data_IF_559949463566
#
_entry.id   IF_559949463566
#
_cell.length_a   1.000
_cell.length_b   1.000
_cell.length_c   1.000
_cell.angle_alpha   90.00
_cell.angle_beta   90.00
_cell.angle_gamma   90.00
#
_symmetry.space_group_name_H-M   'P 1'
#
loop_
_entity.id
_entity.type
_entity.pdbx_description
1 polymer ?
#
# COMPACT_ATOMS: atom_id res chain seq x y z
N UNK A 1 -11.28 -53.02 -43.27
CA UNK A 1 -9.91 -52.54 -42.37
C UNK A 1 -8.66 -51.92 -42.78
N UNK A 2 -9.55 -50.39 -43.19
CA UNK A 2 -8.96 -49.53 -43.40
C UNK A 2 -7.98 -48.80 -42.38
N UNK A 3 -6.75 -48.76 -42.53
CA UNK A 3 -5.72 -48.11 -41.90
C UNK A 3 -5.41 -46.57 -41.62
N UNK A 4 -5.55 -46.00 -40.70
CA UNK A 4 -5.80 -44.86 -40.74
C UNK A 4 -4.02 -44.02 -40.71
N UNK A 5 -3.14 -44.01 -41.36
CA UNK A 5 -1.83 -42.90 -41.40
C UNK A 5 -2.30 -41.71 -40.76
N UNK A 6 -1.49 -41.77 -39.60
CA UNK A 6 -1.26 -40.36 -38.98
C UNK A 6 -0.07 -40.00 -39.51
N UNK A 7 -0.71 -38.69 -40.31
CA UNK A 7 0.28 -37.98 -40.51
C UNK A 7 0.99 -36.89 -39.88
N UNK A 8 2.33 -37.09 -39.62
CA UNK A 8 3.10 -36.02 -38.23
C UNK A 8 2.82 -34.64 -39.20
N UNK A 9 2.53 -33.54 -38.46
CA UNK A 9 2.91 -32.23 -38.64
C UNK A 9 4.35 -31.67 -38.71
N UNK A 10 4.19 -31.17 -39.88
CA UNK A 10 6.24 -30.90 -40.00
C UNK A 10 6.45 -29.59 -38.75
N UNK A 11 7.91 -30.15 -38.29
CA UNK A 11 8.35 -29.37 -37.42
C UNK A 11 8.98 -28.08 -38.07
N UNK A 12 8.62 -27.28 -37.28
CA UNK A 12 8.82 -25.57 -37.34
C UNK A 12 10.37 -25.46 -37.35
N UNK A 13 10.87 -24.68 -38.08
CA UNK A 13 11.93 -24.33 -38.94
C UNK A 13 12.53 -23.55 -37.51
N UNK A 14 12.94 -23.70 -36.15
CA UNK A 14 13.70 -22.39 -35.80
C UNK A 14 15.18 -22.46 -35.91
N UNK A 15 14.88 -20.39 -36.32
CA UNK A 15 15.67 -20.07 -37.08
C UNK A 15 16.84 -19.85 -36.13
N UNK A 16 18.68 -20.29 -35.90
CA UNK A 16 19.40 -20.33 -35.11
C UNK A 16 19.55 -18.84 -34.74
N UNK A 17 19.15 -18.42 -33.33
CA UNK A 17 19.65 -17.45 -33.09
C UNK A 17 21.17 -17.25 -33.28
N UNK A 18 21.82 -15.87 -34.05
CA UNK A 18 22.81 -15.70 -34.18
C UNK A 18 23.31 -14.81 -33.22
N UNK A 19 24.58 -14.59 -33.20
CA UNK A 19 25.18 -13.72 -31.65
C UNK A 19 24.80 -12.61 -32.10
N UNK A 20 24.99 -11.88 -33.51
CA UNK A 20 24.16 -10.79 -34.08
C UNK A 20 22.95 -10.00 -32.63
N UNK A 21 22.32 -11.17 -32.81
CA UNK A 21 20.88 -10.43 -32.05
C UNK A 21 20.93 -10.84 -30.39
N UNK A 22 21.84 -11.22 -29.80
CA UNK A 22 22.02 -10.99 -28.77
C UNK A 22 23.19 -9.68 -28.23
N UNK A 23 23.67 -9.29 -29.27
CA UNK A 23 24.59 -8.36 -28.77
C UNK A 23 23.73 -7.07 -29.37
N UNK A 24 22.87 -7.34 -30.91
CA UNK A 24 21.84 -6.41 -30.70
C UNK A 24 20.53 -5.84 -29.08
N UNK A 25 20.44 -6.79 -28.53
CA UNK A 25 19.49 -6.92 -27.45
C UNK A 25 20.02 -6.40 -26.01
N UNK A 26 21.58 -6.49 -26.01
CA UNK A 26 22.58 -5.84 -25.02
C UNK A 26 22.58 -4.92 -24.92
N UNK A 27 22.55 -3.96 -26.33
CA UNK A 27 22.42 -2.46 -26.65
C UNK A 27 21.56 -1.57 -26.43
N UNK A 28 20.48 -2.66 -26.83
CA UNK A 28 18.88 -1.87 -26.48
C UNK A 28 18.45 -1.88 -25.40
N UNK A 29 18.69 -2.84 -24.61
CA UNK A 29 18.65 -2.60 -22.67
C UNK A 29 19.66 -2.02 -22.20
N UNK A 30 20.79 -2.00 -22.45
CA UNK A 30 21.65 -0.70 -21.82
C UNK A 30 20.94 0.53 -21.93
N UNK A 31 20.38 0.85 -23.56
CA UNK A 31 20.09 1.99 -23.69
C UNK A 31 18.49 2.56 -23.03
N UNK A 32 17.88 1.78 -22.85
CA UNK A 32 16.67 2.39 -21.81
C UNK A 32 17.11 2.25 -20.64
N UNK A 33 18.02 1.18 -19.68
CA UNK A 33 18.41 1.37 -18.34
C UNK A 33 19.14 2.98 -18.48
N UNK A 34 20.02 3.42 -19.44
CA UNK A 34 20.71 4.81 -18.92
C UNK A 34 19.25 5.99 -19.10
N UNK A 35 18.10 5.83 -20.44
CA UNK A 35 17.55 6.43 -20.31
C UNK A 35 16.22 6.96 -19.03
N UNK A 36 16.21 5.48 -18.48
CA UNK A 36 15.64 4.89 -17.38
C UNK A 36 16.54 6.04 -16.05
N UNK A 37 17.65 5.96 -15.96
CA UNK A 37 18.87 6.82 -14.85
C UNK A 37 18.64 7.61 -14.87
N UNK A 38 18.63 8.24 -16.19
CA UNK A 38 18.61 9.87 -16.60
C UNK A 38 16.78 10.46 -16.15
N UNK A 39 15.85 9.54 -16.61
CA UNK A 39 15.00 10.28 -15.92
C UNK A 39 14.75 10.61 -14.65
N UNK A 40 15.14 9.30 -13.93
CA UNK A 40 15.19 9.08 -12.61
C UNK A 40 15.93 10.28 -11.82
N UNK A 41 17.04 10.49 -12.35
CA UNK A 41 18.16 11.55 -12.02
C UNK A 41 17.69 13.17 -11.98
N UNK A 42 17.21 13.24 -13.23
CA UNK A 42 16.78 14.71 -13.76
C UNK A 42 14.95 15.08 -13.06
N UNK A 43 14.19 14.19 -13.38
CA UNK A 43 13.26 14.42 -12.59
C UNK A 43 12.60 15.32 -11.53
N UNK A 44 13.21 14.34 -10.71
CA UNK A 44 13.20 15.19 -8.77
C UNK A 44 13.87 16.77 -8.93
N UNK A 45 15.11 16.80 -9.75
CA UNK A 45 15.56 18.24 -9.86
C UNK A 45 14.91 19.65 -10.08
N UNK A 46 13.36 18.87 -10.84
CA UNK A 46 12.37 19.88 -11.39
C UNK A 46 11.04 19.84 -10.68
N UNK A 47 11.24 18.80 -9.77
CA UNK A 47 10.29 19.72 -8.50
C UNK A 47 10.16 21.42 -8.13
N UNK A 48 8.56 21.77 -8.81
CA UNK A 48 8.52 23.06 -7.95
C UNK A 48 8.72 23.19 -6.19
N UNK A 49 9.21 24.08 -6.05
CA UNK A 49 9.06 23.95 -4.07
C UNK A 49 8.04 24.22 -3.76
N UNK A 50 7.27 23.29 -3.08
CA UNK A 50 6.10 23.18 -2.65
C UNK A 50 5.94 24.67 -1.76
N UNK A 51 4.63 25.08 -1.90
CA UNK A 51 4.46 26.10 -0.83
C UNK A 51 4.45 25.90 1.01
N UNK A 52 5.25 26.59 0.91
CA UNK A 52 5.06 26.08 2.88
C UNK A 52 3.74 26.68 3.12
N UNK A 53 3.01 25.23 3.55
CA UNK A 53 1.81 26.23 4.05
C UNK A 53 1.57 27.17 4.85
N UNK A 54 0.63 28.09 4.65
CA UNK A 54 1.27 28.93 6.18
C UNK A 54 0.01 28.16 7.13
N UNK A 55 0.45 28.79 8.46
CA UNK A 55 -0.40 28.55 9.60
C UNK A 55 -1.62 28.40 9.49
N UNK A 56 -1.90 29.40 8.97
CA UNK A 56 -4.27 29.58 8.64
C UNK A 56 -4.77 28.53 7.80
N UNK A 57 -3.69 28.06 6.33
CA UNK A 57 -4.74 26.90 5.72
C UNK A 57 -3.81 25.33 6.85
N UNK A 58 -2.77 25.30 7.50
CA UNK A 58 -2.68 24.45 8.36
C UNK A 58 -3.93 24.01 9.01
N UNK A 59 -4.31 25.08 10.41
CA UNK A 59 -5.68 25.55 10.89
C UNK A 59 -6.75 24.84 9.84
N UNK A 60 -6.83 25.63 8.83
CA UNK A 60 -8.20 25.36 7.92
C UNK A 60 -7.82 23.72 7.20
N UNK A 61 -7.24 23.17 7.17
CA UNK A 61 -6.71 21.21 6.91
C UNK A 61 -7.27 20.37 8.46
N UNK A 62 -6.39 21.12 9.04
CA UNK A 62 -6.91 20.60 10.38
C UNK A 62 -8.59 20.63 10.88
N UNK A 63 -9.13 21.69 10.63
CA UNK A 63 -10.62 21.71 10.59
C UNK A 63 -11.24 20.94 9.94
N UNK A 64 -11.13 21.03 8.79
CA UNK A 64 -12.21 19.64 8.01
C UNK A 64 -11.46 18.20 7.98
N UNK A 65 -10.03 18.06 8.25
CA UNK A 65 -9.99 16.73 8.36
C UNK A 65 -10.43 16.12 10.50
N UNK A 66 -10.93 17.36 10.88
CA UNK A 66 -11.32 17.06 12.40
C UNK A 66 -13.18 16.83 12.17
N UNK A 67 -13.38 17.81 11.17
CA UNK A 67 -14.86 17.75 10.93
C UNK A 67 -15.30 16.34 10.74
N UNK A 68 -14.63 16.02 9.29
CA UNK A 68 -14.42 14.53 8.44
C UNK A 68 -14.29 13.29 9.93
N UNK A 69 -13.30 13.53 10.48
CA UNK A 69 -12.87 12.58 11.48
C UNK A 69 -14.32 12.16 12.64
N UNK A 70 -14.93 13.81 13.34
CA UNK A 70 -16.03 13.73 13.86
C UNK A 70 -17.47 13.13 13.47
N UNK A 71 -17.19 13.18 11.89
CA UNK A 71 -18.36 12.61 10.95
C UNK A 71 -18.26 10.84 10.92
N UNK A 72 -17.02 10.64 11.06
CA UNK A 72 -16.40 8.90 10.61
C UNK A 72 -16.68 8.26 12.49
N UNK A 73 -16.19 8.99 13.43
CA UNK A 73 -16.72 7.89 14.34
C UNK A 73 -17.98 8.30 15.57
N UNK A 74 -19.11 7.68 14.75
CA UNK A 74 -20.29 7.56 15.71
C UNK A 74 -19.87 7.12 17.06
N UNK A 75 -19.38 6.35 17.22
CA UNK A 75 -19.23 5.48 18.58
C UNK A 75 -17.36 4.90 18.21
N UNK A 76 -17.05 4.71 19.53
CA UNK A 76 -15.98 4.17 19.73
C UNK A 76 -14.93 3.98 21.04
N UNK A 77 -13.72 3.40 21.42
CA UNK A 77 -13.45 3.44 23.04
C UNK A 77 -12.03 4.01 22.64
N UNK A 78 -11.98 4.60 23.91
CA UNK A 78 -10.93 5.33 24.20
C UNK A 78 -10.34 4.69 25.51
N UNK A 79 -8.57 3.88 25.01
CA UNK A 79 -7.98 3.29 26.20
C UNK A 79 -7.72 4.39 27.10
N UNK A 80 -7.60 4.89 28.57
CA UNK A 80 -6.66 5.34 29.46
C UNK A 80 -5.36 5.22 29.89
N UNK A 81 -4.50 4.82 29.53
CA UNK A 81 -2.58 4.81 30.22
C UNK A 81 -2.44 5.19 31.50
N UNK A 82 -2.34 4.61 32.56
CA UNK A 82 -2.32 4.99 33.79
C UNK A 82 -0.97 4.27 34.30
N UNK A 83 0.34 4.93 35.25
CA UNK A 83 1.71 3.71 35.18
C UNK A 83 1.20 2.19 35.80
N UNK A 84 0.00 2.57 36.41
CA UNK A 84 0.02 1.05 37.44
C UNK A 84 -1.24 0.33 36.83
N UNK A 85 -2.18 0.76 35.50
CA UNK A 85 -3.52 0.18 35.11
C UNK A 85 -3.88 1.01 34.00
N UNK A 86 -4.60 -0.16 33.04
CA UNK A 86 -5.20 0.44 31.63
C UNK A 86 -6.65 0.56 32.05
N UNK A 87 -7.42 1.37 31.48
CA UNK A 87 -9.15 0.95 31.90
C UNK A 87 -9.52 1.79 30.22
N UNK A 88 -10.37 0.75 29.77
CA UNK A 88 -11.03 0.87 27.92
C UNK A 88 -12.68 1.95 28.71
N UNK A 89 -12.57 3.17 27.82
CA UNK A 89 -13.93 3.25 28.42
C UNK A 89 -14.83 3.50 26.80
N UNK A 90 -16.11 3.28 26.78
CA UNK A 90 -17.15 3.20 25.69
C UNK A 90 -17.20 4.67 25.04
N UNK A 91 -17.24 5.57 24.25
CA UNK A 91 -17.54 6.93 24.14
C UNK A 91 -18.75 6.66 22.85
N UNK A 92 -19.79 6.85 23.17
CA UNK A 92 -20.79 7.32 22.08
C UNK A 92 -21.01 9.37 21.57
N UNK A 93 -20.44 9.44 20.33
CA UNK A 93 -20.28 10.79 20.21
C UNK A 93 -21.88 11.39 19.47
N UNK A 94 -22.90 10.54 19.43
CA UNK A 94 -24.33 10.61 19.95
C UNK A 94 -25.12 11.28 20.38
N UNK A 95 -24.49 10.80 22.18
CA UNK A 95 -25.19 10.81 22.94
C UNK A 95 -24.38 11.72 23.56
N UNK A 96 -22.82 11.96 23.42
CA UNK A 96 -21.96 12.65 24.20
C UNK A 96 -21.78 11.77 25.71
N UNK A 97 -21.89 10.66 25.57
CA UNK A 97 -21.74 9.63 26.84
C UNK A 97 -20.34 8.60 26.70
N UNK A 98 -19.74 8.80 27.56
CA UNK A 98 -18.47 7.95 28.05
C UNK A 98 -18.81 7.13 29.19
N UNK A 99 -18.44 6.07 29.27
CA UNK A 99 -19.07 4.90 29.48
C UNK A 99 -17.68 3.93 30.07
N UNK A 100 -17.26 3.59 31.31
CA UNK A 100 -16.41 2.59 31.76
C UNK A 100 -16.87 1.38 31.31
N UNK A 101 -15.77 0.78 30.84
CA UNK A 101 -16.29 -1.04 30.33
C UNK A 101 -15.22 -2.01 30.99
N UNK A 102 -14.27 -1.39 31.00
CA UNK A 102 -13.24 -2.59 32.32
C UNK A 102 -11.81 -1.93 32.02
N UNK A 103 -10.93 -2.87 33.37
CA UNK A 103 -9.35 -2.51 33.60
C UNK A 103 -9.07 -3.46 32.48
N UNK A 104 -8.09 -3.31 31.47
CA UNK A 104 -7.20 -4.23 30.80
C UNK A 104 -5.94 -4.05 30.91
N UNK A 105 -5.51 -5.09 30.33
CA UNK A 105 -3.77 -5.19 30.08
C UNK A 105 -2.83 -4.07 29.35
N UNK A 106 -2.55 -3.35 29.64
CA UNK A 106 -1.98 -2.74 28.75
C UNK A 106 -0.79 -3.25 27.73
N UNK A 107 -0.02 -4.16 27.99
CA UNK A 107 0.49 -4.64 26.95
C UNK A 107 0.34 -5.55 26.32
N UNK A 108 -0.95 -6.61 26.30
CA UNK A 108 -1.37 -7.67 25.59
C UNK A 108 -2.36 -6.55 24.70
N UNK A 109 -3.03 -5.34 25.39
CA UNK A 109 -3.72 -4.64 24.53
C UNK A 109 -3.27 -4.22 23.38
N UNK A 110 -1.70 -2.94 23.89
CA UNK A 110 -0.96 -2.61 22.73
C UNK A 110 -0.46 -4.14 21.74
N UNK A 111 -0.09 -5.51 21.92
CA UNK A 111 0.12 -6.51 21.30
C UNK A 111 -0.49 -6.78 20.08
N UNK A 112 -2.11 -6.94 20.87
CA UNK A 112 -3.11 -7.16 19.53
C UNK A 112 -3.44 -6.08 18.73
N UNK A 113 -3.39 -4.75 19.29
CA UNK A 113 -3.32 -3.77 17.83
C UNK A 113 -2.35 -3.52 16.72
N UNK A 114 -0.86 -3.86 17.37
CA UNK A 114 0.28 -4.19 16.63
C UNK A 114 -0.51 -5.27 15.73
N UNK A 115 -0.39 -6.44 16.40
CA UNK A 115 -0.98 -7.48 14.90
C UNK A 115 -2.47 -7.63 14.30
N UNK A 116 -3.21 -6.97 14.36
CA UNK A 116 -4.34 -5.94 13.90
C UNK A 116 -3.88 -5.34 12.72
N UNK A 117 -3.08 -4.37 12.91
CA UNK A 117 -2.54 -3.68 12.08
C UNK A 117 -1.53 -4.01 10.74
N UNK A 118 -0.53 -5.17 11.58
CA UNK A 118 0.02 -6.03 10.23
C UNK A 118 -0.91 -6.52 9.60
N UNK A 119 -1.64 -7.22 10.36
CA UNK A 119 -2.65 -8.39 9.16
C UNK A 119 -3.71 -7.16 8.73
N UNK A 120 -4.03 -6.21 8.59
CA UNK A 120 -4.61 -5.02 7.43
C UNK A 120 -3.66 -5.14 6.66
N UNK A 121 -2.19 -4.48 6.90
CA UNK A 121 -1.58 -4.44 6.48
C UNK A 121 -1.16 -4.89 5.48
N UNK A 122 -0.79 -6.67 5.78
CA UNK A 122 -0.55 -7.17 4.84
C UNK A 122 -2.14 -7.89 4.09
N UNK A 123 -3.27 -7.60 3.67
CA UNK A 123 -4.21 -7.33 3.02
C UNK A 123 -4.11 -6.52 2.45
N UNK A 124 -3.70 -5.35 2.79
CA UNK A 124 -3.92 -4.51 1.98
C UNK A 124 -2.90 -4.29 0.74
N UNK A 125 -1.58 -5.00 1.10
CA UNK A 125 -0.17 -5.56 0.32
C UNK A 125 -1.16 -6.33 -0.72
N UNK A 126 -1.89 -7.02 -0.22
CA UNK A 126 -2.03 -8.38 -1.03
C UNK A 126 -3.24 -7.93 -1.98
N UNK A 127 -3.80 -6.93 -2.09
CA UNK A 127 -4.91 -6.57 -2.61
C UNK A 127 -4.57 -5.53 -3.78
N UNK A 128 -3.37 -4.74 -3.67
CA UNK A 128 -3.15 -4.19 -3.93
C UNK A 128 -1.87 -5.21 -5.65
N UNK A 129 -1.40 -6.10 -5.00
CA UNK A 129 -0.71 -7.03 -5.78
C UNK A 129 -1.46 -7.87 -6.64
N UNK A 130 -2.64 -8.05 -6.10
CA UNK A 130 -4.11 -8.70 -7.28
C UNK A 130 -4.72 -7.59 -8.16
N UNK A 131 -4.43 -6.69 -7.95
CA UNK A 131 -5.11 -5.49 -8.65
C UNK A 131 -3.93 -4.92 -9.56
N UNK A 132 -2.56 -5.07 -9.64
CA UNK A 132 -1.66 -5.37 -10.86
C UNK A 132 -1.26 -6.34 -11.70
N UNK A 133 -2.09 -7.63 -11.04
CA UNK A 133 -1.81 -8.87 -11.34
C UNK A 133 -3.42 -8.48 -12.97
N UNK A 134 -4.13 -8.17 -13.33
CA UNK A 134 -5.28 -7.92 -14.47
C UNK A 134 -4.82 -6.66 -15.29
#
# INVERSE_FOLDING_TARGET
MTRFALRSPPAHKRKPFRVSDIVALGIGAALLIAALAALLFIVPKFRPAEPVPTPAEIAARIRIENAEARLAYRQGSILVVDPDSCTDYAFDNWSGSVRYQSVVDCDERLAKMQKAQTERSTERMRTVIEGFRR
#
